data_IF_557086409808
#
_entry.id   IF_557086409808
#
_cell.length_a   1.000
_cell.length_b   1.000
_cell.length_c   1.000
_cell.angle_alpha   90.00
_cell.angle_beta   90.00
_cell.angle_gamma   90.00
#
_symmetry.space_group_name_H-M   'P 1'
#
loop_
_entity.id
_entity.type
_entity.pdbx_description
1 polymer ?
#
# COMPACT_ATOMS: atom_id res chain seq x y z
N UNK A 1 -0.78 5.53 21.01
CA UNK A 1 0.14 4.96 19.67
C UNK A 1 -1.06 5.25 18.78
N UNK A 2 -0.04 5.65 17.50
CA UNK A 2 -0.74 5.83 16.34
C UNK A 2 -0.18 4.85 15.54
N UNK A 3 -1.12 4.55 14.77
CA UNK A 3 -0.58 3.12 13.53
C UNK A 3 -1.26 3.87 12.17
N UNK A 4 -0.29 3.80 11.15
CA UNK A 4 -0.90 3.92 9.79
C UNK A 4 -0.78 2.93 8.77
N UNK A 5 -1.85 2.71 8.43
CA UNK A 5 -1.95 1.36 7.70
C UNK A 5 -1.86 1.95 5.94
N UNK A 6 -1.16 0.68 5.19
CA UNK A 6 -0.71 1.27 3.82
C UNK A 6 -1.11 0.34 2.99
N UNK A 7 -1.52 0.50 1.89
CA UNK A 7 -2.24 -0.59 0.98
C UNK A 7 -1.90 -0.67 -0.59
N UNK A 8 -1.39 -0.48 -1.43
CA UNK A 8 -1.61 -0.52 -3.12
C UNK A 8 -2.58 -0.40 -3.79
N UNK A 9 -3.95 -1.71 -2.72
CA UNK A 9 -4.95 -2.01 -3.89
C UNK A 9 -6.09 -1.02 -2.95
N UNK A 10 -7.62 -1.40 -3.76
CA UNK A 10 -8.51 -1.60 -3.00
C UNK A 10 -8.75 -2.36 -1.45
N UNK A 11 -9.44 -1.48 -0.40
CA UNK A 11 -9.12 -2.57 0.78
C UNK A 11 -10.22 -3.65 0.66
N UNK A 12 -10.79 -3.88 -0.05
CA UNK A 12 -11.49 -4.94 -0.72
C UNK A 12 -11.28 -5.65 -1.66
N UNK A 13 -12.75 -6.98 -1.40
CA UNK A 13 -12.64 -7.89 -3.06
C UNK A 13 -11.15 -8.74 -2.69
N UNK A 14 -9.88 -8.48 -2.39
CA UNK A 14 -9.01 -9.07 -2.78
C UNK A 14 -8.74 -10.08 -0.95
N UNK A 15 -7.91 -11.33 -1.19
CA UNK A 15 -7.79 -11.31 0.27
C UNK A 15 -6.49 -10.68 1.24
N UNK A 16 -6.14 -9.59 0.28
CA UNK A 16 -4.66 -8.73 1.30
C UNK A 16 -6.03 -7.69 1.58
N UNK A 17 -6.64 -7.26 1.16
CA UNK A 17 -7.53 -6.25 0.75
C UNK A 17 -8.76 -6.47 2.15
N UNK A 18 -8.89 -7.46 1.94
CA UNK A 18 -9.97 -7.76 3.45
C UNK A 18 -9.16 -8.25 4.37
N UNK A 19 -7.70 -8.64 4.82
CA UNK A 19 -7.12 -8.52 5.60
C UNK A 19 -6.38 -7.37 6.20
N UNK A 20 -6.41 -6.45 5.13
CA UNK A 20 -5.96 -5.10 5.74
C UNK A 20 -7.21 -4.25 6.72
N UNK A 21 -8.39 -4.60 6.22
CA UNK A 21 -9.47 -4.14 6.55
C UNK A 21 -9.93 -4.56 8.18
N UNK A 22 -9.61 -6.14 8.01
CA UNK A 22 -9.56 -7.16 9.67
C UNK A 22 -8.23 -6.44 10.41
N UNK A 23 -7.19 -6.57 10.07
CA UNK A 23 -6.38 -5.72 11.10
C UNK A 23 -6.39 -4.67 11.75
N UNK A 24 -7.10 -3.44 10.86
CA UNK A 24 -7.57 -2.20 10.66
C UNK A 24 -9.17 -2.56 12.33
N UNK A 25 -9.72 -3.17 11.72
CA UNK A 25 -10.86 -3.67 12.79
C UNK A 25 -10.43 -4.35 14.35
N UNK A 26 -9.67 -4.90 13.88
CA UNK A 26 -9.11 -6.26 14.89
C UNK A 26 -8.23 -4.96 16.06
N UNK A 27 -7.70 -4.37 15.97
CA UNK A 27 -6.99 -3.00 16.74
C UNK A 27 -8.13 -2.20 17.26
N UNK A 28 -9.19 -1.39 16.50
CA UNK A 28 -10.26 -0.96 17.28
C UNK A 28 -10.44 -1.77 18.85
N UNK A 29 -9.99 -2.63 19.14
CA UNK A 29 -10.43 -3.13 20.89
C UNK A 29 -9.07 -2.45 21.71
N UNK A 30 -7.83 -2.09 21.52
CA UNK A 30 -7.04 -1.30 21.44
C UNK A 30 -7.05 0.32 21.70
N UNK A 31 -6.55 1.11 22.61
CA UNK A 31 -6.11 2.29 22.88
C UNK A 31 -5.21 2.61 21.87
N UNK A 32 -5.53 2.99 20.31
CA UNK A 32 -4.93 3.46 19.52
C UNK A 32 -5.59 3.68 18.60
N UNK A 33 -5.02 5.10 18.18
CA UNK A 33 -5.34 5.70 17.11
C UNK A 33 -4.90 5.15 15.48
N UNK A 34 -5.67 5.34 14.47
CA UNK A 34 -5.47 4.41 12.91
C UNK A 34 -5.87 5.32 11.72
N UNK A 35 -4.62 5.54 11.09
CA UNK A 35 -5.59 5.90 9.62
C UNK A 35 -4.39 4.93 8.31
N UNK A 36 -5.23 5.57 7.66
CA UNK A 36 -5.09 4.08 6.24
C UNK A 36 -4.45 5.01 5.07
N UNK A 37 -3.52 4.95 3.96
CA UNK A 37 -3.08 5.57 2.86
C UNK A 37 -3.80 3.91 2.29
N UNK A 38 -3.81 4.12 0.78
CA UNK A 38 -4.90 3.22 0.53
C UNK A 38 -5.53 3.31 -1.20
N UNK A 39 -5.04 2.82 -2.34
CA UNK A 39 -6.09 2.72 -3.50
C UNK A 39 -7.23 2.81 -3.39
N UNK A 40 -8.04 3.52 -4.29
CA UNK A 40 -9.32 3.52 -4.12
C UNK A 40 -9.77 4.10 -5.95
N UNK A 41 -10.98 4.06 -6.20
CA UNK A 41 -11.36 4.99 -7.39
C UNK A 41 -12.91 5.87 -7.38
N UNK A 42 -13.30 6.16 -7.94
CA UNK A 42 -14.24 7.42 -7.66
C UNK A 42 -15.48 6.76 -7.09
N UNK A 43 -15.93 5.35 -7.29
CA UNK A 43 -17.08 4.71 -7.18
C UNK A 43 -16.87 4.24 -5.94
N UNK A 44 -15.67 4.53 -4.96
CA UNK A 44 -15.94 3.51 -4.06
C UNK A 44 -15.64 4.79 -2.45
N UNK A 45 -16.42 4.39 -1.93
CA UNK A 45 -15.97 5.55 -0.85
C UNK A 45 -16.01 4.26 0.59
N UNK A 46 -15.19 4.25 1.23
CA UNK A 46 -14.78 3.78 2.61
C UNK A 46 -14.82 4.51 4.11
N UNK A 47 -15.50 3.58 5.06
CA UNK A 47 -15.59 4.28 6.38
C UNK A 47 -15.03 3.14 7.38
N UNK A 48 -13.95 2.57 7.27
CA UNK A 48 -13.45 1.54 8.12
C UNK A 48 -12.48 2.21 8.95
N UNK A 49 -11.56 3.37 8.82
CA UNK A 49 -10.72 4.38 9.22
C UNK A 49 -11.26 5.99 9.53
N UNK A 50 -10.85 6.64 10.65
CA UNK A 50 -11.39 7.94 10.82
C UNK A 50 -10.65 8.59 9.89
N UNK A 51 -9.30 8.39 10.15
CA UNK A 51 -8.43 9.22 9.13
C UNK A 51 -7.54 8.39 7.68
N UNK A 52 -7.71 8.91 6.42
CA UNK A 52 -7.65 8.49 5.52
C UNK A 52 -6.94 9.40 4.70
N UNK A 53 -6.19 8.58 3.51
CA UNK A 53 -5.50 9.34 2.72
C UNK A 53 -5.57 8.55 1.30
N UNK A 54 -6.29 8.84 0.59
CA UNK A 54 -6.94 7.86 -0.47
C UNK A 54 -6.02 8.42 -1.69
N UNK A 55 -5.46 7.34 -2.80
CA UNK A 55 -4.92 7.36 -4.23
C UNK A 55 -5.78 7.05 -4.58
N UNK A 56 -6.31 8.04 -5.86
CA UNK A 56 -7.81 7.99 -6.89
C UNK A 56 -6.92 7.70 -7.70
N UNK A 57 -7.44 6.56 -8.02
CA UNK A 57 -7.20 5.92 -9.63
C UNK A 57 -7.84 6.27 -10.59
N UNK A 58 -8.02 6.12 -12.02
CA UNK A 58 -8.90 7.01 -13.16
C UNK A 58 -9.66 7.90 -12.23
N UNK A 59 -8.81 8.82 -11.74
CA UNK A 59 -9.57 10.33 -10.91
C UNK A 59 -8.51 11.24 -10.54
N UNK A 60 -8.55 11.91 -9.70
CA UNK A 60 -7.84 13.05 -9.50
C UNK A 60 -6.22 13.08 -9.44
N UNK A 61 -5.36 11.55 -8.87
CA UNK A 61 -4.40 11.42 -8.28
C UNK A 61 -3.61 10.26 -9.79
N UNK A 62 -4.09 9.53 -10.09
CA UNK A 62 -3.66 8.38 -11.01
C UNK A 62 -4.79 8.32 -12.34
N UNK A 63 -4.59 8.08 -13.48
CA UNK A 63 -4.52 8.37 -14.70
C UNK A 63 -5.57 6.81 -15.18
N UNK A 64 -4.81 5.97 -14.64
CA UNK A 64 -5.14 4.20 -15.14
C UNK A 64 -5.87 3.86 -13.97
N UNK A 65 -5.90 2.50 -14.17
CA UNK A 65 -6.62 1.52 -13.35
C UNK A 65 -5.43 0.95 -12.59
N UNK A 66 -6.18 0.49 -10.92
CA UNK A 66 -5.62 0.01 -9.85
C UNK A 66 -4.58 -0.74 -10.18
N UNK A 67 -3.12 -0.80 -9.72
CA UNK A 67 -2.02 -1.85 -10.43
C UNK A 67 -2.00 -2.99 -9.52
N UNK A 68 -2.66 -4.04 -10.10
CA UNK A 68 -2.66 -5.28 -9.09
C UNK A 68 -1.33 -6.69 -8.68
N UNK A 69 -1.66 -6.85 -7.91
CA UNK A 69 -1.14 -7.90 -7.45
C UNK A 69 -0.81 -9.42 -8.00
N UNK A 70 -2.14 -9.28 -9.17
CA UNK A 70 -2.24 -10.71 -9.33
C UNK A 70 -2.54 -10.46 -11.13
N UNK A 71 -2.27 -11.53 -11.54
CA UNK A 71 -2.83 -11.20 -12.99
C UNK A 71 -4.65 -11.32 -13.46
N UNK A 72 -4.95 -11.57 -12.99
CA UNK A 72 -6.17 -11.77 -12.57
C UNK A 72 -6.72 -11.09 -11.23
N UNK A 73 -7.58 -10.06 -11.38
CA UNK A 73 -8.17 -9.69 -10.11
C UNK A 73 -9.68 -9.32 -10.12
N UNK A 74 -10.34 -8.80 -8.86
CA UNK A 74 -12.22 -9.00 -9.17
C UNK A 74 -12.17 -7.42 -9.45
N UNK A 75 -11.73 -6.95 -10.27
CA UNK A 75 -11.99 -5.46 -10.87
C UNK A 75 -10.77 -5.09 -11.85
N UNK A 76 -11.24 -4.28 -12.86
CA UNK A 76 -10.44 -3.57 -13.39
C UNK A 76 -9.19 -3.13 -13.42
N UNK A 77 -7.64 -3.73 -14.30
CA UNK A 77 -6.71 -3.55 -13.28
C UNK A 77 -5.48 -3.30 -13.91
N UNK A 78 -4.81 -2.57 -13.87
CA UNK A 78 -3.16 -2.49 -14.94
C UNK A 78 -2.49 -3.85 -13.84
N UNK A 79 -1.69 -4.27 -15.09
CA UNK A 79 -0.90 -5.21 -14.63
C UNK A 79 0.87 -4.76 -13.98
N UNK A 80 1.47 -4.82 -13.11
CA UNK A 80 3.13 -4.02 -12.85
C UNK A 80 3.99 -4.42 -14.87
N UNK A 81 3.48 -5.41 -15.38
CA UNK A 81 4.87 -5.82 -16.28
C UNK A 81 4.00 -4.85 -17.71
N UNK A 82 2.98 -4.16 -17.77
CA UNK A 82 2.43 -3.51 -18.65
C UNK A 82 2.91 -1.89 -17.99
N UNK A 83 3.21 -2.04 -16.94
CA UNK A 83 3.49 -0.06 -16.67
C UNK A 83 4.62 0.59 -17.31
N UNK A 84 4.78 1.68 -17.93
CA UNK A 84 5.59 2.42 -18.65
C UNK A 84 6.65 2.94 -17.66
N UNK A 85 7.46 3.97 -17.93
CA UNK A 85 8.34 4.52 -16.72
C UNK A 85 7.39 5.96 -16.50
N UNK A 86 6.88 6.25 -17.24
CA UNK A 86 5.86 7.62 -16.91
C UNK A 86 4.67 7.07 -15.89
N UNK A 87 3.97 6.26 -16.14
CA UNK A 87 2.98 5.50 -15.55
C UNK A 87 3.39 5.09 -13.77
N UNK A 88 4.82 4.39 -13.58
CA UNK A 88 5.35 4.33 -12.82
C UNK A 88 5.78 5.16 -11.95
N UNK A 89 6.22 6.47 -12.55
CA UNK A 89 6.75 8.46 -12.07
C UNK A 89 5.48 8.81 -11.17
N UNK A 90 3.94 8.58 -12.50
CA UNK A 90 2.73 9.12 -11.95
C UNK A 90 2.44 8.44 -10.57
N UNK A 91 2.47 6.85 -10.43
CA UNK A 91 1.91 6.20 -9.13
C UNK A 91 2.77 6.11 -8.10
N UNK A 92 4.62 6.21 -8.15
CA UNK A 92 5.00 6.95 -6.98
C UNK A 92 4.80 7.81 -6.29
N UNK A 93 4.74 9.09 -7.65
CA UNK A 93 4.50 10.30 -6.97
C UNK A 93 3.33 10.53 -6.17
N UNK A 94 2.13 10.04 -6.71
CA UNK A 94 1.09 9.95 -5.71
C UNK A 94 0.97 9.29 -4.55
N UNK A 95 1.57 8.07 -4.40
CA UNK A 95 1.76 7.42 -3.10
C UNK A 95 2.03 8.41 -2.26
N UNK A 96 3.68 8.68 -2.85
CA UNK A 96 4.52 9.35 -1.98
C UNK A 96 3.82 10.58 -1.81
N UNK A 97 3.02 11.47 -2.37
CA UNK A 97 2.50 12.76 -1.90
C UNK A 97 1.48 12.51 -0.35
N UNK A 98 0.60 11.08 -1.05
CA UNK A 98 -0.19 10.79 0.32
C UNK A 98 0.67 10.45 1.71
N UNK A 99 1.64 9.85 1.54
CA UNK A 99 2.56 9.34 2.56
C UNK A 99 2.78 10.58 3.34
N UNK A 100 3.77 11.65 2.57
CA UNK A 100 4.25 12.46 3.34
C UNK A 100 3.15 13.41 3.81
N UNK A 101 1.38 13.60 2.97
CA UNK A 101 0.67 14.39 4.05
C UNK A 101 0.66 13.38 5.46
N UNK A 102 -0.04 12.08 5.69
CA UNK A 102 -0.08 11.40 6.38
C UNK A 102 1.57 11.26 7.27
N UNK A 103 2.27 11.88 7.03
CA UNK A 103 3.82 11.75 8.14
C UNK A 103 3.44 13.12 8.91
N UNK A 104 2.92 14.25 8.39
CA UNK A 104 3.13 15.68 8.82
C UNK A 104 1.89 15.84 9.39
N UNK A 105 0.85 15.45 8.88
CA UNK A 105 -0.68 15.81 9.93
C UNK A 105 -1.19 14.20 10.85
N UNK A 106 -1.21 13.03 10.26
CA UNK A 106 -1.00 12.22 11.61
C UNK A 106 -0.52 11.77 12.44
N UNK A 107 0.98 11.72 11.75
CA UNK A 107 2.54 11.35 12.61
C UNK A 107 2.62 10.44 13.57
N UNK A 108 2.59 8.99 12.29
CA UNK A 108 2.01 7.81 13.16
C UNK A 108 3.46 7.27 13.94
N UNK A 109 3.32 6.61 14.53
CA UNK A 109 4.20 6.28 15.81
C UNK A 109 4.79 4.69 14.93
N UNK A 110 3.93 3.84 14.54
CA UNK A 110 4.38 2.75 13.51
C UNK A 110 3.34 3.30 12.21
N UNK A 111 4.17 1.97 11.58
CA UNK A 111 3.53 1.76 10.12
C UNK A 111 3.54 0.16 10.02
N UNK A 112 2.00 0.04 9.16
CA UNK A 112 1.98 -1.15 8.87
C UNK A 112 1.80 -1.08 7.11
N UNK A 113 2.57 -1.79 6.74
CA UNK A 113 2.55 -1.96 5.09
C UNK A 113 2.19 -3.12 4.88
N UNK A 114 1.54 -3.61 3.63
CA UNK A 114 0.86 -4.47 3.48
C UNK A 114 1.28 -4.94 2.03
N UNK A 115 2.12 -5.90 1.59
CA UNK A 115 3.09 -6.59 0.38
C UNK A 115 4.08 -6.08 0.70
N UNK A 116 5.29 -7.18 0.44
CA UNK A 116 6.64 -6.65 0.20
C UNK A 116 6.82 -6.55 -1.07
N UNK A 117 6.33 -5.18 -1.66
CA UNK A 117 6.78 -5.05 -3.26
C UNK A 117 7.10 -3.10 -3.30
N UNK A 118 6.38 -2.84 -4.25
CA UNK A 118 7.55 -1.14 -4.64
C UNK A 118 6.61 -0.18 -3.40
N UNK A 119 5.30 0.13 -3.02
CA UNK A 119 5.24 0.79 -2.13
C UNK A 119 5.98 0.88 -0.80
N UNK A 120 5.84 -0.52 -0.08
CA UNK A 120 6.64 -0.54 0.72
C UNK A 120 8.45 -0.30 0.68
N UNK A 121 8.62 0.21 -0.46
CA UNK A 121 10.21 0.74 -0.43
C UNK A 121 10.11 1.94 -0.39
N UNK A 122 8.87 2.79 -0.85
CA UNK A 122 8.50 4.40 -0.79
C UNK A 122 8.09 4.40 0.64
N UNK A 123 7.22 3.11 1.30
CA UNK A 123 7.30 3.81 2.93
C UNK A 123 8.18 4.25 3.73
N UNK A 124 9.20 2.76 3.70
CA UNK A 124 10.17 2.64 3.92
C UNK A 124 11.70 4.40 3.80
N UNK A 125 11.00 4.70 2.79
CA UNK A 125 11.91 5.71 2.34
C UNK A 125 11.59 6.97 3.22
N UNK A 126 9.80 7.40 3.06
CA UNK A 126 9.39 8.45 3.60
C UNK A 126 9.46 8.41 4.94
N UNK A 127 9.53 6.96 5.83
CA UNK A 127 9.73 6.72 7.08
C UNK A 127 10.77 6.24 7.64
N UNK A 128 12.01 6.44 7.08
CA UNK A 128 13.35 6.34 7.45
C UNK A 128 13.53 6.33 9.20
N UNK A 129 12.70 6.83 9.94
CA UNK A 129 12.96 7.41 11.47
C UNK A 129 12.02 6.59 12.03
N UNK A 130 10.97 5.39 11.65
CA UNK A 130 9.98 5.23 12.26
C UNK A 130 10.03 3.85 11.86
N UNK A 131 9.44 2.79 12.94
CA UNK A 131 9.23 1.51 12.64
C UNK A 131 8.18 1.32 11.63
N UNK A 132 8.27 0.51 11.06
CA UNK A 132 8.17 -0.10 10.01
C UNK A 132 7.53 -1.60 10.01
N UNK A 133 6.63 -1.69 10.11
CA UNK A 133 5.93 -3.14 10.02
C UNK A 133 5.65 -3.82 8.51
N UNK A 134 6.08 -4.99 8.00
CA UNK A 134 5.66 -4.95 6.66
C UNK A 134 5.23 -6.40 6.63
N UNK A 135 3.74 -6.60 6.02
CA UNK A 135 3.06 -7.88 5.80
C UNK A 135 3.57 -8.74 4.46
N UNK A 136 3.79 -9.54 4.38
CA UNK A 136 4.68 -10.34 3.53
C UNK A 136 2.83 -11.32 2.91
N UNK A 137 2.20 -11.06 1.49
CA UNK A 137 1.40 -11.76 0.83
C UNK A 137 1.87 -12.68 -0.02
N UNK A 138 1.79 -14.15 -0.19
CA UNK A 138 2.01 -14.67 -1.30
C UNK A 138 2.34 -14.24 -2.96
N UNK A 139 1.57 -13.46 -2.96
CA UNK A 139 1.92 -12.61 -4.90
C UNK A 139 2.99 -11.75 -4.94
N UNK A 140 3.08 -11.35 -3.52
CA UNK A 140 4.63 -10.83 -3.15
C UNK A 140 6.08 -11.49 -3.99
N UNK A 141 6.29 -12.84 -3.69
CA UNK A 141 6.76 -13.85 -4.10
C UNK A 141 7.03 -14.26 -5.57
N UNK A 142 5.55 -14.27 -5.95
CA UNK A 142 4.80 -14.55 -7.02
C UNK A 142 5.42 -13.40 -8.11
N UNK A 143 4.99 -11.98 -7.94
CA UNK A 143 5.93 -10.98 -8.49
C UNK A 143 7.16 -10.64 -8.29
N UNK A 144 7.81 -10.74 -7.36
CA UNK A 144 9.48 -10.66 -7.32
C UNK A 144 9.85 -12.06 -8.55
N UNK A 145 9.57 -13.16 -8.65
CA UNK A 145 9.72 -14.05 -9.92
C UNK A 145 9.14 -13.80 -11.07
N UNK A 146 8.03 -13.01 -11.39
CA UNK A 146 7.91 -12.32 -12.49
C UNK A 146 8.65 -11.14 -13.10
N UNK A 147 8.58 -10.51 -12.17
CA UNK A 147 8.85 -8.95 -12.47
C UNK A 147 10.08 -8.63 -12.10
N UNK A 148 11.24 -9.36 -12.50
CA UNK A 148 12.49 -9.53 -11.56
C UNK A 148 13.16 -8.11 -11.96
N UNK A 149 13.14 -7.10 -12.97
CA UNK A 149 14.21 -6.10 -13.83
C UNK A 149 12.96 -5.19 -13.17
N UNK A 150 11.50 -4.85 -12.72
CA UNK A 150 10.88 -3.77 -11.59
C UNK A 150 10.99 -4.06 -10.35
N UNK A 151 11.35 -5.49 -9.88
CA UNK A 151 12.03 -5.18 -8.42
C UNK A 151 13.11 -5.06 -8.47
N UNK A 152 14.33 -5.09 -9.11
CA UNK A 152 15.76 -5.13 -8.89
C UNK A 152 15.80 -3.61 -9.26
N UNK A 153 14.83 -2.54 -10.37
CA UNK A 153 14.89 -1.35 -10.20
C UNK A 153 14.70 -0.73 -8.85
N UNK A 154 13.25 -0.88 -8.47
CA UNK A 154 12.42 -0.47 -7.64
C UNK A 154 12.17 -1.03 -6.12
N UNK A 155 12.11 -2.28 -5.96
CA UNK A 155 12.41 -2.62 -4.41
C UNK A 155 13.27 -2.80 -3.84
N UNK A 156 13.47 -1.58 -3.20
CA UNK A 156 14.60 -1.05 -2.37
C UNK A 156 14.47 -0.84 -0.83
N UNK A 157 15.23 -1.23 0.26
CA UNK A 157 15.54 -0.69 1.62
C UNK A 157 14.47 -1.65 2.36
N UNK A 158 13.64 -2.72 2.21
CA UNK A 158 13.27 -3.68 2.50
C UNK A 158 14.01 -4.59 3.77
N UNK A 159 15.10 -4.57 3.52
CA UNK A 159 15.82 -4.65 5.30
C UNK A 159 15.91 -4.43 6.23
N UNK A 160 15.07 -3.07 6.57
CA UNK A 160 14.79 -2.76 8.12
C UNK A 160 13.17 -3.39 8.32
N UNK A 161 12.52 -3.75 7.32
CA UNK A 161 11.41 -4.33 8.15
C UNK A 161 11.11 -5.35 8.91
N UNK A 162 10.57 -5.15 9.79
CA UNK A 162 9.63 -6.37 10.20
C UNK A 162 8.88 -7.08 10.22
N UNK A 163 9.41 -8.17 9.04
CA UNK A 163 8.50 -8.96 8.17
C UNK A 163 7.60 -10.01 9.08
N UNK A 164 6.44 -10.17 8.95
CA UNK A 164 5.58 -11.16 9.67
C UNK A 164 4.68 -12.02 8.57
N UNK A 165 5.34 -13.14 8.67
CA UNK A 165 5.03 -13.98 7.09
C UNK A 165 3.61 -15.09 8.35
N UNK A 166 2.53 -15.09 7.48
CA UNK A 166 1.42 -15.56 7.75
C UNK A 166 1.67 -16.42 6.83
N UNK A 167 1.02 -17.86 6.79
CA UNK A 167 1.18 -19.14 6.01
C UNK A 167 -0.41 -19.22 6.04
#
# INVERSE_FOLDING_TARGET
MKILHVLAQLPVKTGSGVYFTNVIEGLKQFDVKQAAVYATTPEYNFNFVDEKYEVEFQGEDISFPIVGMSDIMPYENTLYKNMTDDMMEEWQTAFRKKLEVARNEFKPDVIITHHLWILSSIVCDVFEDKKVIGICHNTDIRQAEKNRTMKDKYVKNLFYLVTLKFD
#
